data_IF_470428840621
#
_entry.id   IF_470428840621
#
_cell.length_a   1.000
_cell.length_b   1.000
_cell.length_c   1.000
_cell.angle_alpha   90.00
_cell.angle_beta   90.00
_cell.angle_gamma   90.00
#
_symmetry.space_group_name_H-M   'P 1'
#
loop_
_entity.id
_entity.type
_entity.pdbx_description
1 polymer ?
#
# COMPACT_ATOMS: atom_id res chain seq x y z
N UNK A 1 -26.37 -21.11 50.04
CA UNK A 1 -26.04 -19.92 49.09
C UNK A 1 -25.01 -19.82 48.06
N UNK A 2 -25.43 -20.98 46.81
CA UNK A 2 -24.20 -21.14 46.11
C UNK A 2 -24.13 -20.00 45.23
N UNK A 3 -23.00 -18.82 45.21
CA UNK A 3 -23.25 -18.05 43.89
C UNK A 3 -22.34 -18.79 42.58
N UNK A 4 -22.93 -19.42 41.48
CA UNK A 4 -22.48 -19.98 40.32
C UNK A 4 -21.58 -18.33 39.74
N UNK A 5 -20.30 -18.36 39.60
CA UNK A 5 -19.01 -17.56 38.74
C UNK A 5 -19.06 -18.16 37.34
N UNK A 6 -19.65 -17.52 36.65
CA UNK A 6 -19.93 -18.31 35.03
C UNK A 6 -18.57 -17.59 34.86
N UNK A 7 -17.51 -18.57 34.33
CA UNK A 7 -16.49 -17.99 33.29
C UNK A 7 -16.44 -17.70 32.00
N UNK A 8 -16.44 -16.13 31.93
CA UNK A 8 -16.44 -15.94 30.46
C UNK A 8 -14.86 -16.62 30.26
N UNK A 9 -15.24 -17.51 29.01
CA UNK A 9 -14.04 -18.03 28.42
C UNK A 9 -13.78 -16.80 27.14
N UNK A 10 -13.03 -15.47 27.53
CA UNK A 10 -11.78 -14.77 26.64
C UNK A 10 -12.02 -15.86 25.30
N UNK A 11 -12.40 -16.26 23.97
CA UNK A 11 -11.64 -16.85 22.96
C UNK A 11 -10.65 -16.43 22.45
N UNK A 12 -9.25 -16.82 22.97
CA UNK A 12 -8.44 -15.72 22.23
C UNK A 12 -8.14 -16.42 20.70
N UNK A 13 -8.75 -15.47 19.56
CA UNK A 13 -8.94 -16.03 18.53
C UNK A 13 -6.65 -15.63 18.13
N UNK A 14 -6.33 -16.60 18.42
CA UNK A 14 -5.39 -17.14 17.87
C UNK A 14 -5.06 -16.84 16.16
N UNK A 15 -5.23 -16.22 15.44
CA UNK A 15 -5.25 -16.27 13.77
C UNK A 15 -3.38 -16.61 13.44
N UNK A 16 -3.35 -17.67 13.48
CA UNK A 16 -1.69 -18.33 12.96
C UNK A 16 -1.64 -17.38 11.37
N UNK A 17 -0.75 -16.40 11.17
CA UNK A 17 -0.70 -15.49 10.15
C UNK A 17 0.04 -16.81 8.86
N UNK A 18 -0.47 -17.61 8.58
CA UNK A 18 0.48 -18.34 7.78
C UNK A 18 0.78 -17.68 6.33
N UNK A 19 1.85 -16.53 6.31
CA UNK A 19 2.37 -16.72 4.71
C UNK A 19 2.74 -18.00 4.37
N UNK A 20 1.58 -18.44 3.23
CA UNK A 20 1.96 -19.12 2.77
C UNK A 20 2.96 -19.78 1.68
N UNK A 21 4.12 -19.96 2.32
CA UNK A 21 5.37 -20.30 1.20
C UNK A 21 5.31 -21.60 0.22
N UNK A 22 4.82 -21.38 -0.82
CA UNK A 22 4.56 -22.21 -1.91
C UNK A 22 5.43 -22.00 -3.04
N UNK A 23 7.01 -22.52 -3.09
CA UNK A 23 7.64 -22.61 -3.98
C UNK A 23 7.20 -23.67 -4.97
N UNK A 24 6.26 -23.18 -5.95
CA UNK A 24 7.21 -24.08 -7.95
C UNK A 24 6.21 -22.90 -8.73
N UNK A 25 6.59 -22.24 -9.54
CA UNK A 25 6.25 -21.60 -10.68
C UNK A 25 4.78 -21.22 -10.58
N UNK A 26 4.50 -20.05 -9.48
CA UNK A 26 3.15 -19.72 -9.58
C UNK A 26 2.98 -18.58 -8.51
N UNK A 27 2.46 -17.77 -8.71
CA UNK A 27 2.21 -16.60 -7.35
C UNK A 27 2.02 -16.72 -5.86
N UNK A 28 2.11 -16.14 -5.43
CA UNK A 28 2.03 -16.25 -4.03
C UNK A 28 0.90 -15.39 -3.38
N UNK A 29 -0.26 -16.00 -3.36
CA UNK A 29 -1.41 -15.22 -2.90
C UNK A 29 -1.66 -15.44 -1.08
N UNK A 30 -2.15 -14.15 -0.87
CA UNK A 30 -2.36 -13.87 0.55
C UNK A 30 -3.64 -14.70 1.67
N UNK A 31 -3.01 -15.87 2.01
CA UNK A 31 -3.98 -16.08 2.86
C UNK A 31 -5.01 -15.17 4.29
N UNK A 32 -4.60 -14.09 3.98
CA UNK A 32 -4.60 -12.85 5.17
C UNK A 32 -6.27 -12.52 4.93
N UNK A 33 -7.54 -12.78 6.01
CA UNK A 33 -8.76 -11.74 6.15
C UNK A 33 -8.38 -10.33 6.19
N UNK A 34 -7.42 -9.60 7.34
CA UNK A 34 -7.49 -8.43 7.82
C UNK A 34 -5.52 -8.39 8.10
N UNK A 35 -5.45 -7.27 8.34
CA UNK A 35 -4.23 -6.39 9.04
C UNK A 35 -4.59 -5.06 9.41
N UNK A 36 -4.05 -5.40 10.92
CA UNK A 36 -4.16 -4.79 12.00
C UNK A 36 -2.40 -4.06 11.50
N UNK A 37 -2.95 -2.74 11.03
CA UNK A 37 -1.49 -2.20 10.97
C UNK A 37 -1.21 -0.72 12.12
N UNK A 38 -0.78 -0.69 13.05
CA UNK A 38 -0.23 -0.04 13.79
C UNK A 38 0.91 1.33 13.25
N UNK A 39 0.59 2.38 12.25
CA UNK A 39 1.70 3.10 11.93
C UNK A 39 2.29 4.44 13.17
N UNK A 40 3.21 4.45 13.47
CA UNK A 40 3.99 5.65 13.62
C UNK A 40 4.68 6.33 12.66
N UNK A 41 3.88 7.69 12.08
CA UNK A 41 4.65 8.07 10.77
C UNK A 41 5.38 9.65 11.41
N UNK A 42 6.61 9.89 10.84
CA UNK A 42 7.07 11.15 11.02
C UNK A 42 7.52 11.51 9.62
N UNK A 43 7.09 13.05 9.64
CA UNK A 43 7.59 13.56 8.57
C UNK A 43 8.23 15.22 9.14
N UNK A 44 9.40 15.05 9.30
CA UNK A 44 9.88 16.58 9.87
C UNK A 44 9.92 17.70 9.50
N UNK A 45 10.08 17.55 7.56
CA UNK A 45 9.84 19.04 7.04
C UNK A 45 8.86 19.79 7.24
N UNK A 46 7.21 18.68 7.15
CA UNK A 46 6.03 19.38 7.36
C UNK A 46 5.27 18.89 8.55
N UNK A 47 6.21 18.96 10.08
CA UNK A 47 6.36 19.13 11.13
C UNK A 47 5.16 17.76 11.81
N UNK A 48 5.15 16.90 10.64
CA UNK A 48 3.76 15.68 10.62
C UNK A 48 4.23 14.79 11.50
N UNK A 49 3.55 14.39 12.91
CA UNK A 49 4.12 12.94 13.42
C UNK A 49 2.76 12.63 13.85
N UNK A 50 2.06 11.54 13.44
CA UNK A 50 1.52 11.07 13.48
C UNK A 50 1.42 9.34 13.79
N UNK A 51 0.35 9.38 14.76
CA UNK A 51 -0.15 7.54 15.23
C UNK A 51 -1.37 7.25 14.94
N UNK A 52 -1.75 6.30 14.32
CA UNK A 52 -2.67 5.40 13.77
C UNK A 52 -2.87 3.78 13.66
N UNK A 53 -3.66 3.54 13.97
CA UNK A 53 -4.27 1.94 13.87
C UNK A 53 -5.20 1.76 12.49
N UNK A 54 -4.55 1.43 11.57
CA UNK A 54 -5.51 1.41 10.33
C UNK A 54 -5.86 -0.48 10.04
N UNK A 55 -7.15 -0.51 9.74
CA UNK A 55 -7.12 -2.33 8.92
C UNK A 55 -7.12 -2.48 7.89
N UNK A 56 -6.75 -3.33 7.70
CA UNK A 56 -6.23 -3.27 5.64
C UNK A 56 -6.87 -4.76 4.96
N UNK A 57 -7.61 -4.68 4.31
CA UNK A 57 -8.39 -5.99 3.86
C UNK A 57 -7.64 -6.50 2.39
N UNK A 58 -6.94 -7.58 2.51
CA UNK A 58 -6.56 -8.06 0.79
C UNK A 58 -7.45 -7.86 0.05
N UNK A 59 -7.29 -7.86 -1.19
CA UNK A 59 -8.35 -8.12 -2.43
C UNK A 59 -8.56 -9.64 -2.68
N UNK A 60 -10.05 -10.27 -3.10
CA UNK A 60 -10.18 -11.95 -3.35
C UNK A 60 -8.64 -12.27 -3.94
N UNK A 61 -8.03 -13.04 -3.56
CA UNK A 61 -6.87 -13.45 -4.16
C UNK A 61 -6.02 -13.09 -4.13
N UNK A 62 -5.53 -11.71 -3.70
CA UNK A 62 -4.85 -10.73 -3.80
C UNK A 62 -3.42 -11.58 -3.93
N UNK A 63 -2.54 -10.89 -5.27
CA UNK A 63 -1.12 -11.62 -4.80
C UNK A 63 -0.39 -10.66 -3.58
N UNK A 64 0.66 -11.25 -3.28
CA UNK A 64 1.46 -10.73 -2.53
C UNK A 64 2.13 -9.26 -2.72
N UNK A 65 2.66 -9.47 -3.60
CA UNK A 65 3.44 -8.79 -4.28
C UNK A 65 2.22 -7.37 -4.58
N UNK A 66 1.60 -7.61 -5.37
CA UNK A 66 0.57 -6.34 -5.42
C UNK A 66 0.10 -5.55 -4.01
N UNK A 67 0.02 -6.74 -2.59
CA UNK A 67 -0.87 -6.24 -1.52
C UNK A 67 0.24 -4.94 -0.88
N UNK A 68 1.60 -5.47 -0.80
CA UNK A 68 3.22 -4.92 -0.55
C UNK A 68 3.13 -3.60 -1.59
N UNK A 69 3.03 -3.61 -2.88
CA UNK A 69 3.16 -2.59 -3.54
C UNK A 69 1.79 -1.51 -2.73
N UNK A 70 0.61 -1.80 -2.69
CA UNK A 70 -0.69 -1.14 -2.42
C UNK A 70 -0.31 -0.60 -0.82
N UNK A 71 0.80 -0.95 0.06
CA UNK A 71 0.77 -0.78 1.43
C UNK A 71 2.13 0.15 1.61
N UNK A 72 3.04 0.39 0.22
CA UNK A 72 4.11 0.66 0.16
C UNK A 72 3.49 2.27 -0.57
N UNK A 73 2.48 2.42 -1.40
CA UNK A 73 2.03 2.96 -2.07
C UNK A 73 1.77 4.22 -0.38
N UNK A 74 0.98 3.30 0.02
CA UNK A 74 -0.11 4.08 1.33
C UNK A 74 1.04 4.68 2.20
N UNK A 75 2.04 4.26 2.64
CA UNK A 75 2.70 4.85 3.46
C UNK A 75 3.63 5.95 2.33
N UNK A 76 3.90 5.62 1.36
CA UNK A 76 4.47 6.81 0.36
C UNK A 76 3.70 8.44 0.61
N UNK A 77 2.33 7.82 0.52
CA UNK A 77 1.46 8.93 -0.05
C UNK A 77 0.45 9.60 1.29
N UNK A 78 1.23 9.37 2.41
CA UNK A 78 0.26 8.79 3.72
C UNK A 78 -0.14 10.23 4.10
N UNK A 79 0.79 11.71 3.90
CA UNK A 79 0.22 12.76 3.96
C UNK A 79 -0.77 13.06 3.42
N UNK A 80 -1.60 12.64 2.40
CA UNK A 80 -1.97 13.20 1.46
C UNK A 80 -3.71 12.47 1.87
N UNK A 81 -3.42 11.84 2.84
CA UNK A 81 -4.35 10.85 3.32
C UNK A 81 -5.52 9.87 2.44
N UNK A 82 -5.12 8.86 1.47
CA UNK A 82 -5.29 8.31 0.29
C UNK A 82 -6.38 7.34 1.13
N UNK A 83 -7.22 7.21 0.37
CA UNK A 83 -8.32 6.23 0.58
C UNK A 83 -7.51 4.53 -0.10
N UNK A 84 -7.96 3.74 0.09
CA UNK A 84 -7.87 2.51 -0.35
C UNK A 84 -9.01 1.80 -0.85
N UNK A 85 -9.14 1.18 -2.41
CA UNK A 85 -9.67 0.89 -2.74
C UNK A 85 -10.37 -0.91 -2.00
N UNK A 86 -11.86 -0.66 -2.06
CA UNK A 86 -12.57 -1.95 -1.38
C UNK A 86 -12.47 -3.10 -2.51
N UNK A 87 -12.25 -2.89 -3.70
CA UNK A 87 -12.53 -3.78 -4.67
C UNK A 87 -11.42 -3.63 -5.74
N UNK A 88 -10.87 -4.96 -6.48
CA UNK A 88 -9.95 -4.94 -7.41
C UNK A 88 -11.05 -4.16 -8.69
N UNK A 89 -9.80 -3.55 -9.98
CA UNK A 89 -10.47 -3.52 -10.95
C UNK A 89 -11.44 -2.74 -11.60
N UNK A 90 -12.24 -2.00 -10.72
CA UNK A 90 -12.93 -1.10 -10.89
C UNK A 90 -12.53 0.27 -11.26
N UNK A 91 -11.46 0.57 -10.51
CA UNK A 91 -10.77 1.90 -10.46
C UNK A 91 -9.42 1.63 -9.70
N UNK A 92 -9.02 3.19 -9.10
CA UNK A 92 -7.25 3.26 -8.56
C UNK A 92 -7.44 2.20 -7.15
N UNK A 93 -6.34 1.76 -7.08
CA UNK A 93 -6.03 1.17 -5.75
C UNK A 93 -5.53 1.88 -4.58
N UNK A 94 -5.41 2.78 -5.06
CA UNK A 94 -5.50 4.01 -3.73
C UNK A 94 -5.80 5.02 -4.40
N UNK A 95 -6.52 6.00 -3.70
CA UNK A 95 -6.85 7.43 -4.47
C UNK A 95 -6.77 8.49 -3.78
N UNK A 96 -6.48 9.80 -3.83
CA UNK A 96 -7.11 11.04 -3.17
C UNK A 96 -8.02 11.85 -3.82
N UNK A 97 -9.26 12.20 -3.43
CA UNK A 97 -10.45 12.78 -3.60
C UNK A 97 -10.52 14.18 -3.54
N UNK A 98 -11.21 15.22 -4.22
CA UNK A 98 -11.47 16.63 -3.24
C UNK A 98 -12.82 16.78 -2.67
N UNK A 99 -13.46 17.26 -2.16
CA UNK A 99 -15.02 17.58 -1.84
C UNK A 99 -16.09 17.47 -3.05
N UNK A 100 -16.15 17.67 -4.40
CA UNK A 100 -16.60 17.39 -5.14
C UNK A 100 -16.56 15.86 -5.73
N UNK A 101 -15.66 15.14 -5.09
CA UNK A 101 -15.40 13.41 -5.83
C UNK A 101 -14.62 13.44 -6.95
N UNK A 102 -13.95 14.75 -7.18
CA UNK A 102 -12.82 14.15 -8.60
C UNK A 102 -11.42 13.88 -7.84
N UNK A 103 -11.06 13.05 -8.53
CA UNK A 103 -9.61 12.42 -8.12
C UNK A 103 -8.70 13.16 -8.20
N UNK A 104 -8.05 13.52 -7.32
CA UNK A 104 -7.13 14.89 -7.29
C UNK A 104 -5.77 13.81 -7.43
N UNK A 105 -5.01 12.42 -7.00
CA UNK A 105 -4.61 11.53 -7.56
C UNK A 105 -5.47 9.79 -7.38
N UNK A 106 -4.98 9.30 -8.86
CA UNK A 106 -5.36 8.06 -8.90
C UNK A 106 -3.87 7.34 -9.22
N UNK A 107 -3.62 6.48 -8.14
CA UNK A 107 -2.50 5.38 -7.85
C UNK A 107 -3.14 4.07 -8.45
N UNK A 108 -2.77 3.40 -8.92
CA UNK A 108 -2.21 1.91 -9.29
C UNK A 108 -1.16 1.39 -9.17
N UNK A 109 -1.33 -0.01 -8.58
CA UNK A 109 0.05 -0.73 -8.55
C UNK A 109 -0.03 -1.89 -9.50
N UNK A 110 -0.75 -2.09 -10.76
CA UNK A 110 -0.31 -2.94 -11.26
C UNK A 110 -0.42 -2.19 -12.70
N UNK A 111 -0.17 -3.04 -14.11
CA UNK A 111 0.25 -2.58 -15.49
C UNK A 111 -1.16 -2.36 -16.03
N UNK A 112 -1.93 -1.27 -15.97
CA UNK A 112 -3.10 -0.84 -16.75
C UNK A 112 -3.22 -1.52 -18.32
N UNK A 113 -4.44 -1.81 -18.88
CA UNK A 113 -4.63 -1.69 -20.45
C UNK A 113 -5.03 -0.24 -20.18
N UNK A 114 -4.80 0.01 -21.74
CA UNK A 114 -4.66 1.20 -22.41
C UNK A 114 -6.51 2.17 -22.15
N UNK A 115 -7.82 1.48 -22.09
CA UNK A 115 -9.01 1.53 -21.61
C UNK A 115 -8.92 2.83 -19.88
N UNK A 116 -7.79 1.53 -18.90
CA UNK A 116 -7.76 1.98 -17.32
C UNK A 116 -6.76 3.37 -17.46
N UNK A 117 -5.82 3.36 -18.39
CA UNK A 117 -4.76 4.19 -18.55
C UNK A 117 -5.67 5.33 -19.09
N UNK A 118 -6.13 5.58 -19.92
CA UNK A 118 -7.05 6.32 -20.34
C UNK A 118 -7.99 7.34 -19.45
N UNK A 119 -8.48 6.27 -19.07
CA UNK A 119 -10.11 6.59 -18.01
C UNK A 119 -9.24 7.24 -16.94
N UNK A 120 -7.88 6.85 -16.08
CA UNK A 120 -7.29 7.51 -15.08
C UNK A 120 -6.75 8.50 -15.39
N UNK A 121 -6.11 8.62 -16.57
CA UNK A 121 -5.55 10.48 -16.97
C UNK A 121 -6.57 11.18 -17.38
N UNK A 122 -7.85 10.89 -17.68
CA UNK A 122 -8.98 12.44 -17.78
C UNK A 122 -9.98 12.28 -16.57
N UNK A 123 -10.13 11.45 -15.88
CA UNK A 123 -10.09 11.26 -14.56
C UNK A 123 -9.90 12.20 -12.94
N UNK A 124 -8.33 12.20 -13.50
CA UNK A 124 -7.55 12.81 -12.56
C UNK A 124 -6.73 13.67 -12.97
N UNK A 125 -6.11 14.69 -11.43
CA UNK A 125 -5.26 15.86 -11.60
C UNK A 125 -3.88 15.16 -11.83
N UNK A 126 -3.60 13.92 -11.51
CA UNK A 126 -2.28 12.95 -11.61
C UNK A 126 -2.54 11.82 -11.60
N UNK A 127 -1.75 10.92 -12.54
CA UNK A 127 -1.95 9.11 -12.44
C UNK A 127 -0.47 9.28 -12.05
N UNK A 128 -0.31 8.10 -10.58
CA UNK A 128 0.48 7.62 -10.33
C UNK A 128 0.75 5.98 -10.70
N UNK A 129 1.40 5.43 -11.21
CA UNK A 129 1.60 4.11 -11.18
C UNK A 129 2.83 3.38 -10.46
N UNK A 130 2.79 2.93 -9.06
CA UNK A 130 4.08 2.25 -8.56
C UNK A 130 3.77 0.64 -9.00
N UNK A 131 5.18 0.29 -9.64
CA UNK A 131 5.12 -0.72 -10.04
C UNK A 131 6.26 -1.47 -9.84
N UNK A 132 6.20 -2.76 -9.69
CA UNK A 132 7.66 -3.64 -9.79
C UNK A 132 8.87 -2.99 -11.10
N UNK A 133 9.81 -2.81 -10.45
CA UNK A 133 10.72 -2.11 -11.41
C UNK A 133 11.26 -2.78 -12.64
N UNK A 134 11.26 -4.36 -12.68
CA UNK A 134 10.61 -5.39 -14.00
C UNK A 134 9.78 -5.01 -14.67
N UNK A 135 8.85 -4.46 -14.40
CA UNK A 135 7.57 -3.97 -14.96
C UNK A 135 7.67 -2.55 -15.73
N UNK A 136 8.17 -1.92 -14.69
CA UNK A 136 8.09 -0.28 -15.12
C UNK A 136 9.16 -0.22 -15.90
N UNK A 137 9.94 -0.85 -15.82
CA UNK A 137 11.24 -1.00 -16.90
C UNK A 137 10.31 -1.21 -18.54
N UNK A 138 9.54 -2.27 -18.49
CA UNK A 138 8.61 -2.75 -19.68
C UNK A 138 7.61 -1.91 -20.21
N UNK A 139 7.23 -1.31 -19.48
CA UNK A 139 5.94 -0.45 -19.49
C UNK A 139 6.50 1.07 -20.02
N UNK A 140 7.80 1.77 -19.74
CA UNK A 140 8.72 2.57 -20.10
C UNK A 140 8.86 2.76 -21.58
N UNK A 141 9.32 1.69 -22.09
CA UNK A 141 9.53 1.12 -23.22
C UNK A 141 8.64 1.14 -24.43
N UNK A 142 7.51 0.31 -23.77
CA UNK A 142 6.44 -0.06 -24.53
C UNK A 142 5.48 1.33 -25.09
N UNK A 143 5.28 1.95 -24.15
CA UNK A 143 4.35 3.30 -23.69
C UNK A 143 5.06 4.78 -23.85
N UNK A 144 4.07 5.20 -24.64
CA UNK A 144 4.06 6.78 -24.44
C UNK A 144 4.06 7.10 -23.20
N UNK A 145 4.40 8.79 -22.87
CA UNK A 145 4.10 9.22 -21.59
C UNK A 145 2.96 9.95 -21.41
N UNK A 146 2.09 9.93 -20.73
CA UNK A 146 0.59 11.07 -20.68
C UNK A 146 1.32 11.94 -19.66
N UNK A 147 1.24 13.83 -19.89
CA UNK A 147 1.47 14.34 -19.24
C UNK A 147 1.26 14.45 -17.74
N UNK A 148 0.15 13.99 -17.17
CA UNK A 148 -0.27 13.56 -15.82
C UNK A 148 0.36 12.33 -15.10
N UNK A 149 1.02 11.34 -15.91
CA UNK A 149 1.45 10.16 -15.44
C UNK A 149 3.02 10.65 -14.68
N UNK A 150 2.86 9.72 -13.55
CA UNK A 150 4.10 9.14 -13.12
C UNK A 150 4.10 7.97 -12.95
N UNK A 151 5.44 7.16 -12.99
CA UNK A 151 5.90 5.93 -12.65
C UNK A 151 7.06 5.70 -12.04
N UNK A 152 6.51 5.17 -10.82
CA UNK A 152 7.93 4.79 -10.00
C UNK A 152 8.18 3.18 -10.26
N UNK A 153 9.46 2.86 -9.67
CA UNK A 153 9.55 1.27 -9.73
C UNK A 153 9.97 1.33 -8.52
N UNK A 154 9.63 -0.18 -7.86
CA UNK A 154 9.87 -0.72 -6.65
C UNK A 154 10.79 -2.12 -6.78
N UNK A 155 12.15 -2.08 -6.25
CA UNK A 155 12.75 -2.79 -6.40
C UNK A 155 12.14 -4.24 -5.68
N UNK A 156 13.13 -5.41 -6.44
CA UNK A 156 12.37 -6.68 -6.02
C UNK A 156 12.98 -6.76 -4.65
N UNK A 157 13.93 -6.58 -4.05
CA UNK A 157 14.43 -6.41 -2.61
C UNK A 157 13.70 -5.60 -1.88
N UNK A 158 13.95 -4.65 -2.22
CA UNK A 158 12.53 -3.69 -1.62
C UNK A 158 11.11 -4.67 -1.13
N UNK A 159 10.75 -5.43 -1.87
CA UNK A 159 9.45 -6.00 -2.24
C UNK A 159 9.70 -6.78 -1.30
N UNK A 160 10.74 -7.69 -1.24
CA UNK A 160 11.26 -9.01 -0.70
C UNK A 160 10.91 -8.79 0.69
N UNK A 161 12.29 -7.55 0.61
CA UNK A 161 12.09 -7.11 2.59
C UNK A 161 10.34 -6.51 3.15
N UNK A 162 9.97 -6.14 2.65
CA UNK A 162 8.60 -5.90 2.81
C UNK A 162 7.73 -6.71 3.24
N UNK A 163 7.38 -7.35 2.46
CA UNK A 163 7.21 -9.12 2.49
C UNK A 163 7.18 -9.73 3.99
N UNK A 164 8.06 -9.41 4.07
CA UNK A 164 8.74 -10.29 5.32
C UNK A 164 8.47 -9.45 6.62
N UNK A 165 8.19 -8.40 6.43
CA UNK A 165 7.40 -7.62 7.38
C UNK A 165 5.97 -7.75 7.52
N UNK A 166 5.15 -8.22 6.93
CA UNK A 166 3.66 -8.40 6.51
C UNK A 166 3.25 -9.63 7.69
N UNK A 167 2.82 -8.71 8.64
CA UNK A 167 2.15 -9.55 9.34
C UNK A 167 0.70 -9.32 9.81
N UNK A 168 -0.13 -10.42 10.59
CA UNK A 168 -1.61 -10.13 10.91
C UNK A 168 -1.89 -9.10 11.88
N UNK A 169 -0.83 -9.09 12.71
CA UNK A 169 -0.79 -7.55 13.87
C UNK A 169 0.76 -6.83 13.45
N UNK A 170 0.64 -5.58 12.46
CA UNK A 170 2.05 -5.03 11.93
C UNK A 170 1.90 -4.22 12.89
N UNK A 171 3.17 -3.63 13.03
CA UNK A 171 3.78 -2.23 13.30
C UNK A 171 4.93 -1.95 12.60
N UNK A 172 4.51 -0.81 12.45
CA UNK A 172 5.60 0.22 11.68
C UNK A 172 5.67 1.55 11.94
N UNK A 173 7.03 2.26 11.74
CA UNK A 173 7.43 3.23 12.35
C UNK A 173 8.23 3.80 10.69
N UNK A 174 7.71 4.98 10.26
CA UNK A 174 8.05 5.51 8.77
C UNK A 174 8.40 6.97 9.52
N UNK A 175 9.90 7.13 9.14
CA UNK A 175 10.79 8.28 9.05
C UNK A 175 10.47 8.72 7.48
N UNK A 176 9.63 9.79 6.88
CA UNK A 176 9.95 10.70 5.75
C UNK A 176 11.00 11.74 5.86
N UNK A 177 11.86 11.84 4.81
CA UNK A 177 12.74 13.11 4.78
C UNK A 177 12.57 13.23 2.88
N UNK A 178 12.15 14.29 2.88
CA UNK A 178 11.80 14.72 1.70
C UNK A 178 11.33 13.50 0.49
N UNK A 179 12.47 13.15 -0.17
CA UNK A 179 12.10 12.29 -1.30
C UNK A 179 12.54 10.42 -0.91
N UNK A 180 13.02 10.17 0.50
CA UNK A 180 13.07 9.07 0.99
C UNK A 180 11.96 8.83 2.70
N UNK A 181 11.65 7.59 2.37
CA UNK A 181 10.78 6.58 3.42
C UNK A 181 12.11 5.87 4.42
N UNK A 182 12.49 5.81 5.04
CA UNK A 182 12.66 4.82 5.97
C UNK A 182 11.40 4.07 6.60
N UNK A 183 11.69 2.94 6.45
CA UNK A 183 10.26 2.19 6.83
C UNK A 183 10.80 0.90 7.96
N UNK A 184 10.60 0.67 9.22
CA UNK A 184 10.88 -0.38 10.12
C UNK A 184 9.87 -0.83 11.15
N UNK A 185 10.04 -2.25 11.11
CA UNK A 185 8.96 -2.89 11.86
C UNK A 185 9.74 -2.85 13.74
N UNK A 186 11.31 -2.86 13.50
CA UNK A 186 11.98 -2.53 14.55
C UNK A 186 12.52 -3.88 14.47
N UNK A 187 12.99 -4.59 13.40
CA UNK A 187 13.54 -6.10 12.80
C UNK A 187 14.25 -5.95 12.04
N UNK A 188 13.59 -5.17 10.86
CA UNK A 188 14.32 -4.68 9.49
C UNK A 188 13.91 -3.37 8.83
N UNK A 189 14.69 -3.07 8.81
CA UNK A 189 14.81 -1.67 8.27
C UNK A 189 15.01 -1.70 6.65
N UNK A 190 14.05 -1.10 6.04
CA UNK A 190 14.12 -0.53 4.17
C UNK A 190 13.71 0.53 3.95
N UNK A 191 14.73 1.07 2.93
CA UNK A 191 14.60 2.40 2.12
C UNK A 191 13.07 2.36 0.97
N UNK A 192 12.99 3.44 0.66
CA UNK A 192 12.13 3.68 -0.32
C UNK A 192 12.31 4.93 -0.66
N UNK A 193 12.23 5.40 -2.38
CA UNK A 193 12.11 6.15 -2.77
C UNK A 193 10.48 6.64 -2.83
N UNK A 194 10.24 7.84 -2.35
CA UNK A 194 9.56 8.80 -2.78
C UNK A 194 8.51 8.90 -3.75
N UNK A 195 7.45 9.08 -4.17
CA UNK A 195 7.01 9.26 -5.71
C UNK A 195 7.19 10.58 -5.60
N UNK A 196 7.54 11.20 -6.87
CA UNK A 196 7.57 12.81 -7.30
C UNK A 196 5.73 13.30 -7.27
N UNK A 197 4.34 13.33 -5.67
CA UNK A 197 3.69 13.95 -6.59
C UNK A 197 3.65 15.44 -5.63
N UNK A 198 3.30 16.09 -6.74
CA UNK A 198 2.96 17.39 -6.21
C UNK A 198 1.99 17.58 -4.85
N UNK A 199 2.52 18.65 -3.88
CA UNK A 199 2.48 18.99 -2.36
C UNK A 199 0.91 19.62 -2.66
N UNK A 200 0.47 20.21 -4.05
CA UNK A 200 -0.94 20.66 -4.00
C UNK A 200 -1.93 19.66 -4.22
N UNK A 201 -1.74 18.99 -3.38
CA UNK A 201 -2.61 17.22 -3.23
C UNK A 201 -3.97 17.78 -1.76
N UNK A 202 -3.42 19.07 -1.15
CA UNK A 202 -3.93 19.49 0.15
C UNK A 202 -5.01 20.61 -0.59
#
# INVERSE_FOLDING_TARGET
MCMDYAGQKTGFYTVIAAVCHQKKGGCMQLAMKVVRLELFYNHAASQRFLHEIRYLAPFFAEEVEHFCLRLLSLLSLYEFAPALAQTAGKGPDLFVKDEHSHYRLWCQVAVPNDKQLQRACHQSDQVLLMLPEYEQQKYLQAHKQSANLQICGVSADTLNDFAQMLKSNMQLSVWRDDDVLQITDGQLLLELAAPPVSSTLH
#
